data_IF_544934798197
#
_entry.id   IF_544934798197
#
_cell.length_a   1.000
_cell.length_b   1.000
_cell.length_c   1.000
_cell.angle_alpha   90.00
_cell.angle_beta   90.00
_cell.angle_gamma   90.00
#
_symmetry.space_group_name_H-M   'P 1'
#
loop_
_entity.id
_entity.type
_entity.pdbx_description
1 polymer ?
2 non-polymer ?
3 non-polymer ?
4 non-polymer ?
5 non-polymer ?
6 water ?
#
# COMPACT_ATOMS: atom_id res chain seq x y z
N UNK A 29 5.28 -14.67 -5.69
CA UNK A 29 4.99 -13.28 -5.21
C UNK A 29 6.31 -12.53 -4.98
N UNK A 30 6.56 -11.49 -5.78
CA UNK A 30 7.77 -10.63 -5.71
C UNK A 30 7.95 -10.08 -4.30
N UNK A 31 9.20 -9.86 -3.88
CA UNK A 31 9.59 -9.35 -2.54
C UNK A 31 8.74 -8.13 -2.19
N UNK A 32 8.14 -8.14 -1.00
CA UNK A 32 7.08 -7.19 -0.56
C UNK A 32 7.72 -5.90 -0.02
N UNK A 33 6.93 -4.82 0.01
CA UNK A 33 7.23 -3.61 0.82
C UNK A 33 7.36 -4.06 2.28
N UNK A 34 8.25 -3.41 3.04
CA UNK A 34 8.61 -3.83 4.43
C UNK A 34 7.99 -2.86 5.44
N UNK A 35 7.59 -1.66 5.01
CA UNK A 35 6.95 -0.64 5.89
C UNK A 35 5.63 -0.18 5.29
N UNK A 36 4.74 0.30 6.15
CA UNK A 36 3.53 1.09 5.81
C UNK A 36 3.84 2.56 6.16
N UNK A 37 3.60 3.48 5.22
CA UNK A 37 4.03 4.91 5.34
C UNK A 37 2.83 5.81 5.05
N UNK A 38 2.69 6.91 5.82
CA UNK A 38 1.61 7.92 5.64
C UNK A 38 2.20 9.32 5.92
N UNK A 39 1.70 10.33 5.22
CA UNK A 39 1.94 11.76 5.56
C UNK A 39 0.85 12.15 6.55
N UNK A 40 1.20 12.45 7.80
CA UNK A 40 0.22 12.72 8.90
C UNK A 40 -0.48 14.06 8.65
N UNK A 41 -1.49 14.37 9.46
CA UNK A 41 -2.36 15.57 9.32
C UNK A 41 -1.56 16.85 9.62
N UNK A 42 -0.38 16.75 10.23
CA UNK A 42 0.53 17.91 10.47
C UNK A 42 1.76 17.83 9.55
N UNK A 43 1.66 17.09 8.45
CA UNK A 43 2.62 17.12 7.33
C UNK A 43 3.92 16.38 7.62
N UNK A 44 3.95 15.54 8.65
CA UNK A 44 5.12 14.70 9.00
C UNK A 44 4.88 13.28 8.50
N UNK A 45 5.83 12.72 7.74
CA UNK A 45 5.78 11.30 7.30
C UNK A 45 6.02 10.42 8.53
N UNK A 46 5.18 9.40 8.72
CA UNK A 46 5.38 8.36 9.76
C UNK A 46 5.44 6.99 9.06
N UNK A 47 6.42 6.17 9.43
CA UNK A 47 6.65 4.82 8.85
C UNK A 47 6.39 3.79 9.95
N UNK A 48 5.84 2.63 9.57
CA UNK A 48 5.52 1.50 10.48
C UNK A 48 6.16 0.24 9.91
N UNK A 49 6.97 -0.44 10.72
CA UNK A 49 7.64 -1.70 10.34
C UNK A 49 7.59 -2.72 11.46
N UNK A 50 8.01 -3.94 11.17
CA UNK A 50 8.12 -5.05 12.16
C UNK A 50 9.60 -5.18 12.55
N UNK A 51 9.88 -5.17 13.85
CA UNK A 51 11.23 -5.39 14.42
C UNK A 51 11.54 -6.87 14.52
N UNK A 52 12.76 -7.20 14.98
CA UNK A 52 13.24 -8.59 15.16
C UNK A 52 12.43 -9.28 16.29
N UNK A 53 11.74 -8.49 17.13
CA UNK A 53 10.89 -8.97 18.25
C UNK A 53 9.44 -9.19 17.76
N UNK A 54 9.17 -8.96 16.47
CA UNK A 54 7.84 -9.14 15.82
C UNK A 54 6.81 -8.13 16.37
N UNK A 55 7.27 -7.11 17.09
CA UNK A 55 6.45 -5.93 17.49
C UNK A 55 6.41 -4.95 16.32
N UNK A 56 5.41 -4.07 16.30
CA UNK A 56 5.33 -2.95 15.31
C UNK A 56 6.06 -1.75 15.92
N UNK A 57 7.04 -1.20 15.19
CA UNK A 57 7.79 0.02 15.54
C UNK A 57 7.44 1.12 14.54
N UNK A 58 7.38 2.37 15.00
CA UNK A 58 7.10 3.57 14.16
C UNK A 58 8.23 4.59 14.31
N UNK A 59 8.51 5.31 13.21
CA UNK A 59 9.48 6.44 13.13
C UNK A 59 8.75 7.59 12.43
N UNK A 60 8.89 8.82 12.93
CA UNK A 60 8.19 10.02 12.40
C UNK A 60 9.20 11.16 12.16
N UNK A 61 9.04 11.90 11.07
CA UNK A 61 9.83 13.13 10.78
C UNK A 61 9.62 14.09 11.95
N UNK A 62 10.69 14.73 12.43
CA UNK A 62 10.65 15.77 13.50
C UNK A 62 9.99 17.04 12.94
N UNK A 63 10.12 17.27 11.64
CA UNK A 63 9.65 18.50 10.95
C UNK A 63 8.97 18.12 9.63
N UNK A 64 7.97 18.91 9.18
CA UNK A 64 7.25 18.62 7.94
C UNK A 64 7.99 19.13 6.69
N UNK A 65 9.19 18.63 6.44
CA UNK A 65 10.08 19.04 5.32
C UNK A 65 10.92 17.87 4.83
N UNK A 66 11.31 17.92 3.54
CA UNK A 66 12.31 17.02 2.92
C UNK A 66 13.60 17.07 3.74
N UNK A 67 14.24 15.91 3.93
CA UNK A 67 15.53 15.76 4.63
C UNK A 67 15.44 16.05 6.13
N UNK A 68 14.23 16.06 6.71
CA UNK A 68 14.01 16.25 8.16
C UNK A 68 14.72 15.14 8.93
N UNK A 69 15.14 15.43 10.17
CA UNK A 69 15.58 14.40 11.14
C UNK A 69 14.35 13.60 11.59
N UNK A 70 14.55 12.53 12.35
CA UNK A 70 13.50 11.56 12.73
C UNK A 70 13.46 11.42 14.26
N UNK A 71 12.29 11.05 14.80
CA UNK A 71 12.08 10.76 16.25
C UNK A 71 13.00 9.61 16.67
N UNK A 72 13.24 8.67 15.76
CA UNK A 72 13.80 7.34 16.07
C UNK A 72 12.69 6.33 16.27
N UNK A 73 13.05 5.05 16.32
CA UNK A 73 12.07 3.93 16.35
C UNK A 73 11.49 3.79 17.77
N UNK A 74 10.16 3.80 17.87
CA UNK A 74 9.37 3.66 19.12
C UNK A 74 8.40 2.48 18.92
N UNK A 75 8.36 1.55 19.87
CA UNK A 75 7.60 0.29 19.76
C UNK A 75 6.12 0.51 20.11
N UNK A 76 5.21 -0.05 19.32
CA UNK A 76 3.77 -0.19 19.66
C UNK A 76 3.52 -1.57 20.29
N UNK A 77 4.58 -2.36 20.51
CA UNK A 77 4.49 -3.74 21.06
C UNK A 77 3.68 -4.59 20.09
N UNK A 78 2.95 -5.58 20.59
CA UNK A 78 2.19 -6.54 19.79
C UNK A 78 3.09 -7.66 19.28
N UNK A 79 2.48 -8.68 18.69
CA UNK A 79 3.17 -9.81 18.02
C UNK A 79 2.46 -10.06 16.70
N UNK A 80 3.02 -9.58 15.59
CA UNK A 80 2.34 -9.57 14.26
C UNK A 80 2.94 -10.67 13.38
N UNK A 81 2.09 -11.22 12.49
CA UNK A 81 2.44 -12.28 11.50
C UNK A 81 1.98 -11.83 10.11
N UNK A 82 1.83 -10.52 9.92
CA UNK A 82 1.58 -9.87 8.60
C UNK A 82 2.38 -8.56 8.54
N UNK A 83 2.48 -7.98 7.35
CA UNK A 83 2.88 -6.56 7.19
C UNK A 83 1.87 -5.72 7.97
N UNK A 84 2.32 -4.76 8.82
CA UNK A 84 1.41 -3.83 9.47
C UNK A 84 0.98 -2.79 8.43
N UNK A 85 -0.29 -2.39 8.44
CA UNK A 85 -0.87 -1.39 7.51
C UNK A 85 -1.48 -0.26 8.33
N UNK A 86 -0.90 0.94 8.22
CA UNK A 86 -1.43 2.17 8.87
C UNK A 86 -2.48 2.78 7.94
N UNK A 87 -3.52 3.39 8.51
CA UNK A 87 -4.46 4.27 7.79
C UNK A 87 -4.81 5.46 8.68
N UNK A 88 -4.96 6.63 8.06
CA UNK A 88 -5.40 7.88 8.76
C UNK A 88 -6.92 7.92 8.73
N UNK A 89 -7.54 7.85 9.92
CA UNK A 89 -8.99 8.12 10.12
C UNK A 89 -9.28 9.53 9.60
N UNK A 90 -10.54 9.83 9.28
CA UNK A 90 -10.94 11.13 8.69
C UNK A 90 -10.82 12.25 9.73
N UNK A 91 -10.53 11.91 11.00
CA UNK A 91 -10.29 12.89 12.10
C UNK A 91 -8.78 13.01 12.37
N UNK A 92 -7.95 12.37 11.55
CA UNK A 92 -6.49 12.51 11.58
C UNK A 92 -5.80 11.49 12.48
N UNK A 93 -6.56 10.70 13.24
CA UNK A 93 -5.99 9.66 14.16
C UNK A 93 -5.48 8.48 13.32
N UNK A 94 -4.19 8.16 13.43
CA UNK A 94 -3.58 6.99 12.75
C UNK A 94 -4.13 5.71 13.38
N UNK A 95 -4.34 4.68 12.57
CA UNK A 95 -4.79 3.34 13.02
C UNK A 95 -4.02 2.27 12.25
N UNK A 96 -3.40 1.34 12.97
CA UNK A 96 -2.54 0.26 12.40
C UNK A 96 -3.31 -1.06 12.47
N UNK A 97 -3.34 -1.80 11.37
CA UNK A 97 -3.97 -3.14 11.25
C UNK A 97 -2.89 -4.17 10.92
N UNK A 98 -2.91 -5.31 11.60
CA UNK A 98 -1.91 -6.39 11.44
C UNK A 98 -2.49 -7.71 11.94
N UNK A 99 -2.15 -8.82 11.28
CA UNK A 99 -2.49 -10.19 11.76
C UNK A 99 -1.68 -10.47 13.03
N UNK A 100 -2.32 -11.09 14.04
CA UNK A 100 -1.68 -11.50 15.30
C UNK A 100 -1.12 -12.91 15.22
N UNK A 101 -0.45 -13.38 16.27
CA UNK A 101 0.10 -14.76 16.37
C UNK A 101 -1.03 -15.80 16.40
N UNK A 102 -2.27 -15.37 16.70
CA UNK A 102 -3.47 -16.24 16.74
C UNK A 102 -4.20 -16.18 15.39
N UNK A 103 -3.63 -15.47 14.41
CA UNK A 103 -4.16 -15.33 13.02
C UNK A 103 -5.44 -14.48 13.01
N UNK A 104 -5.75 -13.77 14.10
CA UNK A 104 -6.85 -12.79 14.15
C UNK A 104 -6.34 -11.47 13.59
N UNK A 105 -7.25 -10.63 13.10
CA UNK A 105 -6.95 -9.22 12.76
C UNK A 105 -6.88 -8.45 14.08
N UNK A 106 -5.77 -7.76 14.34
CA UNK A 106 -5.60 -6.84 15.49
C UNK A 106 -5.48 -5.41 14.97
N UNK A 107 -5.76 -4.44 15.84
CA UNK A 107 -5.59 -3.01 15.51
C UNK A 107 -5.27 -2.23 16.77
N UNK A 108 -4.69 -1.05 16.57
CA UNK A 108 -4.26 -0.08 17.61
C UNK A 108 -4.40 1.30 16.96
N UNK A 109 -4.80 2.30 17.73
CA UNK A 109 -5.15 3.64 17.18
C UNK A 109 -4.60 4.73 18.09
N UNK A 110 -4.29 5.89 17.51
CA UNK A 110 -4.03 7.13 18.27
C UNK A 110 -5.34 7.54 18.95
N UNK A 111 -5.28 7.95 20.22
CA UNK A 111 -6.46 8.39 21.01
C UNK A 111 -6.76 9.85 20.68
N UNK A 112 -5.75 10.59 20.21
CA UNK A 112 -5.87 11.96 19.65
C UNK A 112 -4.91 12.11 18.46
N UNK A 113 -5.31 12.93 17.48
CA UNK A 113 -4.55 13.19 16.24
C UNK A 113 -3.07 13.37 16.57
N UNK A 114 -2.22 12.45 16.10
CA UNK A 114 -0.73 12.51 16.20
C UNK A 114 -0.28 12.47 17.67
N UNK A 115 -1.11 11.96 18.58
CA UNK A 115 -0.86 11.93 20.04
C UNK A 115 -0.58 10.49 20.48
N UNK A 116 -0.93 10.16 21.74
CA UNK A 116 -0.76 8.83 22.34
C UNK A 116 -1.54 7.75 21.61
N UNK A 117 -1.16 6.48 21.82
CA UNK A 117 -1.81 5.29 21.21
C UNK A 117 -2.61 4.52 22.26
N UNK A 118 -3.65 3.82 21.81
CA UNK A 118 -4.43 2.82 22.59
C UNK A 118 -3.56 1.59 22.85
N UNK A 119 -4.13 0.56 23.49
CA UNK A 119 -3.59 -0.81 23.50
C UNK A 119 -4.07 -1.52 22.23
N UNK A 120 -3.39 -2.60 21.83
CA UNK A 120 -3.85 -3.50 20.74
C UNK A 120 -5.19 -4.11 21.14
N UNK A 121 -6.14 -4.16 20.20
CA UNK A 121 -7.46 -4.82 20.39
C UNK A 121 -7.67 -5.79 19.22
N UNK A 122 -8.29 -6.94 19.49
CA UNK A 122 -8.62 -7.95 18.45
C UNK A 122 -9.93 -7.56 17.75
N UNK A 123 -9.97 -7.74 16.43
CA UNK A 123 -11.21 -7.70 15.60
C UNK A 123 -11.57 -9.13 15.18
N UNK A 124 -10.88 -10.13 15.75
CA UNK A 124 -11.17 -11.55 15.55
C UNK A 124 -10.92 -11.99 14.12
N UNK A 125 -11.69 -12.99 13.67
CA UNK A 125 -11.50 -13.64 12.36
C UNK A 125 -10.27 -14.54 12.35
N UNK A 126 -10.07 -15.26 11.24
CA UNK A 126 -8.85 -16.05 10.95
C UNK A 126 -8.42 -15.71 9.52
N UNK A 127 -7.34 -14.93 9.38
CA UNK A 127 -6.94 -14.32 8.07
C UNK A 127 -5.59 -14.89 7.63
N UNK A 128 -5.38 -14.94 6.31
CA UNK A 128 -4.25 -15.65 5.64
C UNK A 128 -3.56 -14.71 4.63
N UNK A 129 -3.74 -13.40 4.77
CA UNK A 129 -3.08 -12.36 3.94
C UNK A 129 -2.76 -11.15 4.83
N UNK A 130 -1.95 -10.21 4.31
CA UNK A 130 -1.82 -8.85 4.87
C UNK A 130 -3.19 -8.19 4.76
N UNK A 131 -3.56 -7.27 5.68
CA UNK A 131 -4.79 -6.49 5.52
C UNK A 131 -4.63 -5.45 4.40
N UNK A 132 -5.71 -5.17 3.68
CA UNK A 132 -5.84 -4.00 2.78
C UNK A 132 -6.83 -3.04 3.42
N UNK A 133 -6.49 -1.75 3.49
CA UNK A 133 -7.26 -0.75 4.29
C UNK A 133 -7.59 0.47 3.41
N UNK A 134 -8.85 0.90 3.44
CA UNK A 134 -9.31 2.21 2.89
C UNK A 134 -10.48 2.71 3.74
N UNK A 135 -10.84 3.98 3.58
CA UNK A 135 -11.99 4.59 4.30
C UNK A 135 -13.09 4.87 3.28
N UNK A 136 -14.33 4.60 3.66
CA UNK A 136 -15.56 4.87 2.87
C UNK A 136 -15.80 6.39 2.89
N UNK A 137 -16.66 6.88 2.00
CA UNK A 137 -17.01 8.33 1.86
C UNK A 137 -17.68 8.84 3.15
N UNK A 138 -18.17 7.93 4.01
CA UNK A 138 -18.86 8.26 5.28
C UNK A 138 -17.89 8.21 6.46
N UNK A 139 -16.58 8.08 6.20
CA UNK A 139 -15.52 8.06 7.23
C UNK A 139 -15.40 6.72 7.93
N UNK A 140 -16.07 5.67 7.45
CA UNK A 140 -15.99 4.31 8.03
C UNK A 140 -14.84 3.54 7.35
N UNK A 141 -13.82 3.16 8.13
CA UNK A 141 -12.68 2.33 7.65
C UNK A 141 -13.23 0.93 7.30
N UNK A 142 -12.77 0.41 6.15
CA UNK A 142 -13.08 -0.95 5.63
C UNK A 142 -11.74 -1.69 5.52
N UNK A 143 -11.63 -2.86 6.18
CA UNK A 143 -10.40 -3.70 6.16
C UNK A 143 -10.72 -5.01 5.43
N UNK A 144 -9.88 -5.36 4.46
CA UNK A 144 -10.03 -6.56 3.61
C UNK A 144 -8.88 -7.51 3.92
N UNK A 145 -9.17 -8.80 3.99
CA UNK A 145 -8.18 -9.86 4.29
C UNK A 145 -8.66 -11.17 3.67
N UNK A 146 -7.72 -12.00 3.21
CA UNK A 146 -8.02 -13.38 2.76
C UNK A 146 -8.37 -14.22 4.00
N UNK A 147 -9.38 -15.08 3.88
CA UNK A 147 -9.80 -16.01 4.93
C UNK A 147 -9.10 -17.35 4.81
N UNK A 148 -9.41 -18.29 5.71
CA UNK A 148 -8.83 -19.67 5.71
C UNK A 148 -9.41 -20.45 4.53
N UNK A 149 -10.53 -19.99 3.96
CA UNK A 149 -11.16 -20.58 2.74
C UNK A 149 -10.59 -19.93 1.48
N UNK A 150 -9.63 -19.00 1.64
CA UNK A 150 -8.93 -18.26 0.56
C UNK A 150 -9.89 -17.30 -0.16
N UNK A 151 -11.06 -17.02 0.41
CA UNK A 151 -12.01 -16.00 -0.08
C UNK A 151 -11.58 -14.63 0.45
N UNK A 152 -12.01 -13.55 -0.20
CA UNK A 152 -11.85 -12.17 0.29
C UNK A 152 -12.95 -11.90 1.33
N UNK A 153 -12.54 -11.58 2.57
CA UNK A 153 -13.43 -11.16 3.67
C UNK A 153 -13.17 -9.68 3.97
N UNK A 154 -14.11 -9.00 4.62
CA UNK A 154 -13.91 -7.61 5.10
C UNK A 154 -14.69 -7.36 6.39
N UNK A 155 -14.21 -6.38 7.16
CA UNK A 155 -14.84 -5.89 8.42
C UNK A 155 -14.67 -4.36 8.42
N UNK A 156 -15.66 -3.63 8.93
CA UNK A 156 -15.70 -2.15 8.85
C UNK A 156 -16.14 -1.53 10.17
N UNK A 157 -15.66 -0.31 10.44
CA UNK A 157 -16.25 0.62 11.44
C UNK A 157 -17.73 0.81 11.10
N UNK A 158 -18.62 0.82 12.11
CA UNK A 158 -20.09 1.01 11.91
C UNK A 158 -20.45 2.49 12.03
N UNK A 159 -19.53 3.32 12.50
CA UNK A 159 -19.66 4.81 12.56
C UNK A 159 -18.33 5.45 12.16
N UNK A 160 -18.35 6.70 11.70
CA UNK A 160 -17.17 7.43 11.20
C UNK A 160 -16.06 7.35 12.25
N UNK A 161 -14.88 6.84 11.85
CA UNK A 161 -13.65 6.73 12.68
C UNK A 161 -14.00 6.26 14.11
N UNK A 162 -14.85 5.23 14.22
CA UNK A 162 -15.42 4.78 15.52
C UNK A 162 -15.84 3.32 15.47
N UNK A 163 -15.80 2.66 16.63
CA UNK A 163 -16.46 1.36 16.88
C UNK A 163 -17.94 1.56 17.17
N UNK A 164 -18.72 0.47 17.37
CA UNK A 164 -18.19 -0.89 17.27
C UNK A 164 -17.92 -1.23 15.79
N UNK A 165 -17.16 -2.31 15.55
CA UNK A 165 -16.88 -2.82 14.18
C UNK A 165 -18.00 -3.78 13.78
N UNK A 166 -18.20 -3.93 12.48
CA UNK A 166 -19.20 -4.85 11.86
C UNK A 166 -18.81 -6.29 12.15
N UNK A 167 -19.68 -7.24 11.78
CA UNK A 167 -19.31 -8.67 11.64
C UNK A 167 -18.36 -8.82 10.45
N UNK A 168 -17.57 -9.88 10.43
CA UNK A 168 -16.80 -10.33 9.24
C UNK A 168 -17.81 -10.77 8.17
N UNK A 169 -17.63 -10.33 6.93
CA UNK A 169 -18.52 -10.67 5.79
C UNK A 169 -17.67 -11.09 4.59
N UNK A 170 -18.09 -12.15 3.90
CA UNK A 170 -17.34 -12.76 2.77
C UNK A 170 -17.78 -12.12 1.45
N UNK A 171 -16.81 -11.85 0.58
CA UNK A 171 -17.02 -11.43 -0.83
C UNK A 171 -16.67 -12.60 -1.77
N UNK A 172 -16.42 -13.78 -1.19
CA UNK A 172 -16.21 -15.06 -1.93
C UNK A 172 -14.93 -14.96 -2.76
N UNK A 173 -14.87 -15.70 -3.87
CA UNK A 173 -13.67 -15.81 -4.75
C UNK A 173 -12.60 -16.66 -4.10
N UNK A 174 -11.53 -16.95 -4.86
CA UNK A 174 -10.29 -17.62 -4.37
C UNK A 174 -9.10 -16.79 -4.84
N UNK A 175 -8.37 -16.18 -3.91
CA UNK A 175 -7.27 -15.22 -4.22
C UNK A 175 -5.94 -15.82 -3.75
N UNK A 176 -4.88 -15.59 -4.54
CA UNK A 176 -3.52 -16.17 -4.35
C UNK A 176 -2.50 -15.05 -4.12
N UNK A 177 -2.95 -13.83 -3.82
CA UNK A 177 -2.09 -12.67 -3.46
C UNK A 177 -2.69 -11.92 -2.28
N UNK A 178 -1.92 -11.01 -1.69
CA UNK A 178 -2.45 -9.98 -0.77
C UNK A 178 -3.39 -9.10 -1.60
N UNK A 179 -4.55 -8.70 -1.02
CA UNK A 179 -5.47 -7.82 -1.72
C UNK A 179 -4.97 -6.36 -1.67
N UNK A 180 -5.43 -5.55 -2.63
CA UNK A 180 -5.20 -4.09 -2.69
C UNK A 180 -6.55 -3.39 -2.85
N UNK A 181 -6.75 -2.26 -2.16
CA UNK A 181 -8.04 -1.52 -2.21
C UNK A 181 -7.76 -0.05 -2.54
N UNK A 182 -8.64 0.57 -3.32
CA UNK A 182 -8.64 2.03 -3.60
C UNK A 182 -10.08 2.48 -3.85
N UNK A 183 -10.39 3.73 -3.51
CA UNK A 183 -11.75 4.31 -3.77
C UNK A 183 -11.76 4.84 -5.20
N UNK A 184 -12.84 4.55 -5.94
CA UNK A 184 -13.12 5.20 -7.24
C UNK A 184 -13.41 6.68 -7.00
N UNK A 185 -13.37 7.50 -8.04
CA UNK A 185 -13.59 8.97 -7.98
C UNK A 185 -15.08 9.26 -7.73
N UNK A 186 -15.95 8.25 -7.71
CA UNK A 186 -17.38 8.36 -7.35
C UNK A 186 -17.64 7.73 -5.97
N UNK A 187 -16.59 7.42 -5.22
CA UNK A 187 -16.70 7.00 -3.80
C UNK A 187 -16.94 5.51 -3.61
N UNK A 188 -16.93 4.72 -4.68
CA UNK A 188 -17.06 3.24 -4.63
C UNK A 188 -15.69 2.61 -4.37
N UNK A 189 -15.54 1.85 -3.27
CA UNK A 189 -14.32 1.07 -2.98
C UNK A 189 -14.18 -0.02 -4.05
N UNK A 190 -12.94 -0.35 -4.43
CA UNK A 190 -12.63 -1.40 -5.44
C UNK A 190 -11.38 -2.15 -4.97
N UNK A 191 -11.45 -3.48 -4.98
CA UNK A 191 -10.41 -4.38 -4.42
C UNK A 191 -9.82 -5.20 -5.57
N UNK A 192 -8.50 -5.35 -5.56
CA UNK A 192 -7.72 -6.08 -6.59
C UNK A 192 -6.93 -7.19 -5.90
N UNK A 193 -6.90 -8.37 -6.52
CA UNK A 193 -6.16 -9.53 -6.01
C UNK A 193 -5.92 -10.52 -7.15
N UNK A 194 -4.83 -11.27 -7.05
CA UNK A 194 -4.51 -12.35 -8.03
C UNK A 194 -5.44 -13.54 -7.79
N UNK A 195 -5.88 -14.19 -8.87
CA UNK A 195 -6.73 -15.39 -8.83
C UNK A 195 -5.91 -16.66 -8.96
N UNK A 196 -6.56 -17.82 -8.93
CA UNK A 196 -5.91 -19.16 -9.00
C UNK A 196 -5.28 -19.36 -10.39
N UNK A 197 -5.76 -18.62 -11.39
CA UNK A 197 -5.22 -18.63 -12.79
C UNK A 197 -4.07 -17.62 -12.91
N UNK A 198 -3.68 -16.98 -11.81
CA UNK A 198 -2.60 -15.95 -11.72
C UNK A 198 -2.99 -14.67 -12.48
N UNK A 199 -4.25 -14.53 -12.90
CA UNK A 199 -4.79 -13.30 -13.52
C UNK A 199 -5.09 -12.28 -12.42
N UNK A 200 -5.15 -11.01 -12.80
CA UNK A 200 -5.65 -9.91 -11.93
C UNK A 200 -7.17 -9.98 -11.91
N UNK A 201 -7.78 -10.12 -10.72
CA UNK A 201 -9.25 -10.05 -10.54
C UNK A 201 -9.58 -8.84 -9.69
N UNK A 202 -10.81 -8.34 -9.78
CA UNK A 202 -11.26 -7.16 -9.01
C UNK A 202 -12.77 -7.27 -8.75
N UNK A 203 -13.20 -6.54 -7.72
CA UNK A 203 -14.59 -6.49 -7.19
C UNK A 203 -14.78 -5.10 -6.60
N UNK A 204 -15.99 -4.54 -6.69
CA UNK A 204 -16.27 -3.13 -6.33
C UNK A 204 -17.63 -3.00 -5.64
N UNK A 205 -17.74 -2.04 -4.72
CA UNK A 205 -19.03 -1.51 -4.23
C UNK A 205 -19.82 -1.01 -5.44
N UNK A 206 -21.12 -1.28 -5.49
CA UNK A 206 -22.04 -0.80 -6.55
C UNK A 206 -22.60 0.56 -6.13
N UNK A 207 -22.41 0.94 -4.86
CA UNK A 207 -22.68 2.29 -4.32
C UNK A 207 -21.72 2.60 -3.17
N UNK A 208 -21.33 3.88 -2.97
CA UNK A 208 -20.54 4.26 -1.79
C UNK A 208 -21.13 3.78 -0.46
N UNK A 209 -20.27 3.45 0.50
CA UNK A 209 -20.62 3.15 1.93
C UNK A 209 -21.39 1.83 2.03
N UNK A 210 -21.43 1.03 0.96
CA UNK A 210 -22.38 -0.09 0.77
C UNK A 210 -21.69 -1.43 1.04
N UNK A 211 -22.48 -2.43 1.45
CA UNK A 211 -22.09 -3.87 1.46
C UNK A 211 -22.75 -4.56 0.26
N UNK A 212 -23.40 -3.79 -0.63
CA UNK A 212 -23.78 -4.24 -2.00
C UNK A 212 -22.51 -4.26 -2.86
N UNK A 213 -21.81 -5.40 -2.91
CA UNK A 213 -20.58 -5.58 -3.72
C UNK A 213 -20.94 -6.30 -5.03
N UNK A 214 -20.18 -6.00 -6.09
CA UNK A 214 -20.30 -6.58 -7.45
C UNK A 214 -19.87 -8.05 -7.43
N UNK A 215 -20.02 -8.74 -8.56
CA UNK A 215 -19.33 -10.03 -8.80
C UNK A 215 -17.86 -9.80 -9.09
N UNK A 216 -17.03 -10.84 -8.94
CA UNK A 216 -15.60 -10.81 -9.35
C UNK A 216 -15.52 -10.64 -10.87
N UNK A 217 -14.54 -9.87 -11.35
CA UNK A 217 -14.26 -9.67 -12.78
C UNK A 217 -12.77 -9.95 -13.01
N UNK A 218 -12.42 -10.63 -14.11
CA UNK A 218 -11.02 -10.88 -14.51
C UNK A 218 -10.54 -9.76 -15.45
N UNK A 219 -9.44 -9.10 -15.09
CA UNK A 219 -8.71 -8.17 -15.99
C UNK A 219 -7.58 -8.94 -16.69
N UNK A 220 -7.57 -10.27 -16.58
CA UNK A 220 -6.66 -11.17 -17.32
C UNK A 220 -5.22 -10.95 -16.92
N UNK A 221 -4.29 -11.29 -17.82
CA UNK A 221 -2.84 -11.21 -17.61
C UNK A 221 -2.33 -12.32 -16.71
N UNK A 222 -1.04 -12.31 -16.42
CA UNK A 222 -0.35 -13.20 -15.42
C UNK A 222 0.55 -12.31 -14.57
N UNK A 223 0.24 -12.15 -13.28
CA UNK A 223 1.01 -11.27 -12.38
C UNK A 223 1.78 -12.13 -11.37
N UNK A 224 3.02 -11.72 -11.07
CA UNK A 224 3.97 -12.42 -10.18
C UNK A 224 4.35 -11.47 -9.04
N UNK A 225 3.48 -10.51 -8.75
CA UNK A 225 3.54 -9.63 -7.55
C UNK A 225 2.12 -9.37 -7.06
N UNK A 226 2.01 -8.86 -5.83
CA UNK A 226 0.79 -8.15 -5.34
C UNK A 226 0.48 -7.02 -6.34
N UNK A 227 -0.80 -6.74 -6.62
CA UNK A 227 -1.16 -5.56 -7.39
C UNK A 227 -1.06 -4.32 -6.48
N UNK A 228 -0.70 -3.17 -7.05
CA UNK A 228 -0.85 -1.84 -6.38
C UNK A 228 -1.75 -0.98 -7.27
N UNK A 229 -2.61 -0.19 -6.64
CA UNK A 229 -3.68 0.59 -7.34
C UNK A 229 -3.60 2.03 -6.84
N UNK A 230 -3.75 2.99 -7.76
CA UNK A 230 -3.71 4.43 -7.45
C UNK A 230 -4.82 5.13 -8.26
N UNK A 231 -5.25 6.30 -7.80
CA UNK A 231 -6.21 7.16 -8.52
C UNK A 231 -5.47 8.23 -9.30
N UNK A 232 -5.65 8.28 -10.62
CA UNK A 232 -5.02 9.27 -11.51
C UNK A 232 -5.56 10.67 -11.17
N UNK A 233 -4.85 11.71 -11.59
CA UNK A 233 -5.23 13.13 -11.39
C UNK A 233 -6.57 13.41 -12.08
N UNK A 234 -6.97 12.59 -13.08
CA UNK A 234 -8.25 12.73 -13.81
C UNK A 234 -9.25 11.65 -13.39
N UNK A 235 -9.09 11.07 -12.19
CA UNK A 235 -10.13 10.30 -11.48
C UNK A 235 -10.35 8.91 -12.06
N UNK A 236 -9.28 8.26 -12.52
CA UNK A 236 -9.32 6.86 -13.04
C UNK A 236 -8.43 5.98 -12.15
N UNK A 237 -8.86 4.74 -11.90
CA UNK A 237 -8.03 3.72 -11.19
C UNK A 237 -7.01 3.16 -12.18
N UNK A 238 -5.77 2.99 -11.72
CA UNK A 238 -4.65 2.41 -12.51
C UNK A 238 -3.93 1.39 -11.63
N UNK A 239 -3.70 0.18 -12.17
CA UNK A 239 -3.13 -0.96 -11.40
C UNK A 239 -1.77 -1.32 -12.00
N UNK A 240 -0.77 -1.50 -11.14
CA UNK A 240 0.61 -1.92 -11.49
C UNK A 240 0.91 -3.28 -10.85
N UNK A 241 1.57 -4.16 -11.60
CA UNK A 241 2.01 -5.49 -11.13
C UNK A 241 3.19 -5.97 -11.99
N UNK A 242 4.02 -6.84 -11.42
CA UNK A 242 5.07 -7.55 -12.19
C UNK A 242 4.40 -8.64 -13.01
N UNK A 243 4.87 -8.87 -14.24
CA UNK A 243 4.39 -9.95 -15.14
C UNK A 243 5.26 -11.19 -15.05
N UNK A 244 5.00 -12.19 -15.90
CA UNK A 244 5.71 -13.50 -15.89
C UNK A 244 7.15 -13.33 -16.36
N UNK A 245 7.43 -12.33 -17.21
CA UNK A 245 8.79 -12.01 -17.75
C UNK A 245 9.51 -11.01 -16.83
N UNK A 246 8.94 -10.71 -15.66
CA UNK A 246 9.51 -9.84 -14.59
C UNK A 246 9.56 -8.37 -15.03
N UNK A 247 8.81 -8.00 -16.08
CA UNK A 247 8.61 -6.59 -16.48
C UNK A 247 7.52 -5.97 -15.61
N UNK A 248 7.52 -4.64 -15.50
CA UNK A 248 6.41 -3.87 -14.90
C UNK A 248 5.29 -3.79 -15.94
N UNK A 249 4.05 -4.12 -15.55
CA UNK A 249 2.84 -3.95 -16.37
C UNK A 249 1.88 -2.99 -15.67
N UNK A 250 0.99 -2.37 -16.44
CA UNK A 250 -0.12 -1.55 -15.89
C UNK A 250 -1.34 -1.64 -16.81
N UNK A 251 -2.50 -1.38 -16.22
CA UNK A 251 -3.85 -1.45 -16.83
C UNK A 251 -4.69 -0.41 -16.08
N UNK A 252 -5.63 0.24 -16.75
CA UNK A 252 -6.36 1.42 -16.20
C UNK A 252 -7.79 1.46 -16.72
N UNK A 253 -8.69 2.02 -15.90
CA UNK A 253 -10.03 2.49 -16.33
C UNK A 253 -9.81 3.49 -17.46
N UNK A 254 -10.60 3.39 -18.54
CA UNK A 254 -10.51 4.28 -19.72
C UNK A 254 -11.37 5.54 -19.50
N UNK A 255 -12.31 5.50 -18.55
CA UNK A 255 -13.15 6.67 -18.13
C UNK A 255 -13.13 6.77 -16.62
N UNK A 256 -13.38 7.97 -16.03
CA UNK A 256 -13.43 8.10 -14.57
C UNK A 256 -14.39 7.09 -13.93
N UNK A 257 -13.92 6.38 -12.90
CA UNK A 257 -14.69 5.43 -12.05
C UNK A 257 -15.52 4.47 -12.92
N UNK A 258 -14.99 4.00 -14.04
CA UNK A 258 -15.79 3.22 -15.02
C UNK A 258 -14.95 2.35 -15.93
N UNK A 259 -15.57 1.29 -16.46
CA UNK A 259 -15.02 0.47 -17.56
C UNK A 259 -15.37 1.09 -18.91
N UNK A 260 -14.87 0.54 -20.05
CA UNK A 260 -13.97 -0.60 -20.02
C UNK A 260 -12.57 -0.25 -19.51
N UNK A 261 -11.81 -1.26 -19.06
CA UNK A 261 -10.37 -1.14 -18.76
C UNK A 261 -9.58 -1.23 -20.07
N UNK A 262 -8.42 -0.57 -20.11
CA UNK A 262 -7.41 -0.72 -21.19
C UNK A 262 -6.99 -2.18 -21.31
N UNK A 263 -6.28 -2.52 -22.38
CA UNK A 263 -5.44 -3.74 -22.42
C UNK A 263 -4.24 -3.50 -21.51
N UNK A 264 -3.66 -4.58 -20.99
CA UNK A 264 -2.35 -4.56 -20.29
C UNK A 264 -1.30 -3.87 -21.19
N UNK A 265 -0.49 -2.99 -20.61
CA UNK A 265 0.66 -2.35 -21.29
C UNK A 265 1.92 -2.60 -20.46
N UNK A 266 3.00 -3.03 -21.12
CA UNK A 266 4.33 -3.24 -20.50
C UNK A 266 5.02 -1.89 -20.31
N UNK A 267 5.55 -1.66 -19.10
CA UNK A 267 6.51 -0.57 -18.81
C UNK A 267 7.92 -1.17 -18.74
N UNK A 268 8.05 -2.45 -19.14
CA UNK A 268 9.35 -3.10 -19.43
C UNK A 268 10.16 -3.22 -18.13
N UNK A 269 11.49 -3.19 -18.25
CA UNK A 269 12.42 -3.39 -17.14
C UNK A 269 12.47 -4.85 -16.72
N UNK A 270 13.35 -5.16 -15.78
CA UNK A 270 13.43 -6.46 -15.07
C UNK A 270 13.50 -6.13 -13.58
N UNK A 271 12.42 -6.40 -12.82
CA UNK A 271 12.29 -5.99 -11.40
C UNK A 271 12.23 -7.25 -10.53
N UNK A 272 12.87 -7.18 -9.36
CA UNK A 272 13.08 -8.31 -8.42
C UNK A 272 12.39 -8.02 -7.08
N UNK A 273 11.45 -7.07 -7.08
CA UNK A 273 10.55 -6.77 -5.93
C UNK A 273 9.18 -6.37 -6.48
N UNK A 274 8.19 -6.26 -5.58
CA UNK A 274 6.89 -5.63 -5.87
C UNK A 274 7.14 -4.18 -6.28
N UNK A 275 6.35 -3.62 -7.22
CA UNK A 275 6.42 -2.19 -7.53
C UNK A 275 5.63 -1.38 -6.51
N UNK A 276 6.11 -0.18 -6.22
CA UNK A 276 5.41 0.86 -5.41
C UNK A 276 5.10 2.04 -6.31
N UNK A 277 3.87 2.54 -6.28
CA UNK A 277 3.40 3.66 -7.14
C UNK A 277 3.00 4.82 -6.24
N UNK A 278 3.13 6.04 -6.76
CA UNK A 278 2.82 7.31 -6.02
C UNK A 278 2.57 8.39 -7.06
N UNK A 279 1.74 9.38 -6.71
CA UNK A 279 1.48 10.58 -7.54
C UNK A 279 2.44 11.69 -7.10
N UNK A 280 3.17 12.28 -8.06
CA UNK A 280 3.93 13.53 -7.86
C UNK A 280 2.95 14.65 -7.48
N UNK A 281 3.45 15.76 -6.96
CA UNK A 281 2.64 16.95 -6.56
C UNK A 281 1.90 17.54 -7.77
N UNK A 282 2.33 17.22 -9.01
CA UNK A 282 1.73 17.72 -10.28
C UNK A 282 0.88 16.61 -10.94
N UNK A 283 0.69 15.48 -10.25
CA UNK A 283 -0.19 14.38 -10.69
C UNK A 283 0.51 13.34 -11.55
N UNK A 284 1.78 13.53 -11.90
CA UNK A 284 2.54 12.53 -12.71
C UNK A 284 2.76 11.28 -11.85
N UNK A 285 2.34 10.11 -12.35
CA UNK A 285 2.60 8.82 -11.67
C UNK A 285 4.09 8.49 -11.77
N UNK A 286 4.62 7.90 -10.71
CA UNK A 286 6.04 7.47 -10.62
C UNK A 286 6.06 6.11 -9.92
N UNK A 287 6.82 5.16 -10.45
CA UNK A 287 6.87 3.75 -9.94
C UNK A 287 8.30 3.44 -9.50
N UNK A 288 8.44 2.80 -8.33
CA UNK A 288 9.73 2.36 -7.74
C UNK A 288 9.73 0.83 -7.64
N UNK A 289 10.86 0.22 -7.97
CA UNK A 289 11.05 -1.25 -7.94
C UNK A 289 12.53 -1.56 -7.79
N UNK A 290 12.85 -2.71 -7.22
CA UNK A 290 14.25 -3.23 -7.15
C UNK A 290 14.59 -3.86 -8.50
N UNK A 291 15.81 -3.61 -8.99
CA UNK A 291 16.33 -4.19 -10.24
C UNK A 291 17.19 -5.41 -9.97
N UNK A 292 17.58 -6.12 -11.03
CA UNK A 292 18.40 -7.37 -10.98
C UNK A 292 19.64 -7.16 -10.10
N UNK A 293 20.26 -5.97 -10.14
CA UNK A 293 21.51 -5.65 -9.39
C UNK A 293 21.19 -5.22 -7.94
N UNK A 294 19.92 -5.26 -7.54
CA UNK A 294 19.42 -4.94 -6.16
C UNK A 294 19.46 -3.43 -5.90
N UNK A 295 19.72 -2.60 -6.92
CA UNK A 295 19.58 -1.13 -6.82
C UNK A 295 18.10 -0.76 -6.89
N UNK A 296 17.76 0.41 -6.36
CA UNK A 296 16.43 1.04 -6.56
C UNK A 296 16.37 1.61 -7.99
N UNK A 297 15.29 1.33 -8.72
CA UNK A 297 15.00 1.90 -10.06
C UNK A 297 13.66 2.63 -9.99
N UNK A 298 13.44 3.56 -10.92
CA UNK A 298 12.16 4.28 -11.04
C UNK A 298 11.90 4.69 -12.49
N UNK A 299 10.63 4.92 -12.78
CA UNK A 299 10.08 5.25 -14.12
C UNK A 299 8.85 6.12 -13.84
N UNK A 300 8.62 7.15 -14.66
CA UNK A 300 7.62 8.20 -14.35
C UNK A 300 6.95 8.69 -15.64
N UNK A 301 5.70 9.14 -15.52
CA UNK A 301 5.03 9.95 -16.58
C UNK A 301 5.84 11.25 -16.73
N UNK A 302 6.06 11.69 -17.97
CA UNK A 302 6.81 12.93 -18.30
C UNK A 302 5.80 14.03 -18.72
N UNK A 303 6.21 15.29 -18.59
CA UNK A 303 5.48 16.50 -19.09
C UNK A 303 4.32 16.81 -18.14
N UNK A 304 3.32 15.93 -18.06
CA UNK A 304 2.09 16.10 -17.25
C UNK A 304 1.52 14.73 -16.89
N UNK A 305 0.51 14.71 -16.03
CA UNK A 305 -0.26 13.50 -15.61
C UNK A 305 -0.88 12.87 -16.86
N UNK A 306 -1.05 11.55 -16.85
CA UNK A 306 -1.60 10.75 -17.97
C UNK A 306 -0.80 11.04 -19.25
N UNK A 307 0.47 11.43 -19.10
CA UNK A 307 1.40 11.71 -20.21
C UNK A 307 2.24 10.48 -20.55
N UNK A 308 3.14 10.58 -21.55
CA UNK A 308 3.99 9.45 -21.94
C UNK A 308 5.10 9.15 -20.93
N UNK A 309 5.36 7.85 -20.70
CA UNK A 309 6.26 7.36 -19.64
C UNK A 309 7.72 7.52 -20.06
N UNK A 310 8.58 7.80 -19.08
CA UNK A 310 10.06 7.82 -19.21
C UNK A 310 10.55 6.39 -19.48
N UNK A 311 11.87 6.23 -19.64
CA UNK A 311 12.56 4.92 -19.52
C UNK A 311 13.03 4.78 -18.07
N UNK A 312 13.36 3.57 -17.64
CA UNK A 312 13.83 3.25 -16.27
C UNK A 312 15.15 4.00 -16.01
N UNK A 313 15.32 4.52 -14.79
CA UNK A 313 16.57 5.16 -14.31
C UNK A 313 16.91 4.58 -12.94
N UNK A 314 18.20 4.40 -12.65
CA UNK A 314 18.67 3.88 -11.33
C UNK A 314 18.72 5.03 -10.32
N UNK A 315 18.46 4.71 -9.06
CA UNK A 315 18.75 5.58 -7.88
C UNK A 315 19.82 4.90 -7.02
N UNK A 316 20.42 3.82 -7.54
CA UNK A 316 21.55 3.11 -6.91
C UNK A 316 21.07 2.49 -5.58
N UNK A 317 21.96 2.41 -4.60
CA UNK A 317 21.70 1.71 -3.32
C UNK A 317 21.70 0.20 -3.52
N UNK A 318 21.59 -0.53 -2.42
CA UNK A 318 21.41 -2.00 -2.36
C UNK A 318 20.28 -2.29 -1.38
N UNK A 319 19.12 -2.74 -1.87
CA UNK A 319 17.89 -2.87 -1.04
C UNK A 319 17.49 -4.35 -0.96
N UNK A 320 16.92 -4.73 0.18
CA UNK A 320 16.56 -6.12 0.57
C UNK A 320 15.05 -6.18 0.83
N UNK A 321 14.30 -5.21 0.29
CA UNK A 321 12.81 -5.15 0.29
C UNK A 321 12.37 -4.45 -0.98
N UNK A 322 11.07 -4.48 -1.28
CA UNK A 322 10.46 -3.52 -2.23
C UNK A 322 10.56 -2.13 -1.62
N UNK A 323 10.64 -1.07 -2.46
CA UNK A 323 10.60 0.30 -1.96
C UNK A 323 9.16 0.69 -1.58
N UNK A 324 9.01 1.69 -0.70
CA UNK A 324 7.72 2.35 -0.35
C UNK A 324 7.87 3.85 -0.62
N UNK A 325 6.93 4.44 -1.36
CA UNK A 325 7.00 5.83 -1.85
C UNK A 325 5.82 6.65 -1.29
N UNK A 326 6.07 7.88 -0.88
CA UNK A 326 5.03 8.85 -0.42
C UNK A 326 5.48 10.26 -0.77
N UNK A 327 4.54 11.17 -0.97
CA UNK A 327 4.81 12.62 -1.18
C UNK A 327 4.90 13.28 0.20
N UNK A 328 5.98 14.03 0.46
CA UNK A 328 6.18 14.79 1.73
C UNK A 328 5.46 16.14 1.63
N UNK A 329 5.52 16.93 2.70
CA UNK A 329 4.80 18.22 2.87
C UNK A 329 5.40 19.31 1.98
N UNK A 330 6.57 19.07 1.37
CA UNK A 330 7.24 20.01 0.43
C UNK A 330 6.92 19.61 -1.02
N UNK A 331 6.03 18.63 -1.24
CA UNK A 331 5.61 18.18 -2.57
C UNK A 331 6.68 17.33 -3.26
N UNK A 332 7.62 16.77 -2.48
CA UNK A 332 8.73 15.93 -3.00
C UNK A 332 8.47 14.46 -2.63
N UNK A 333 8.68 13.54 -3.58
CA UNK A 333 8.59 12.08 -3.32
C UNK A 333 9.70 11.68 -2.35
N UNK A 334 9.36 10.81 -1.39
CA UNK A 334 10.31 10.16 -0.45
C UNK A 334 10.16 8.66 -0.62
N UNK A 335 11.29 7.95 -0.69
CA UNK A 335 11.31 6.47 -0.86
C UNK A 335 12.02 5.87 0.34
N UNK A 336 11.45 4.78 0.86
CA UNK A 336 11.98 3.96 1.97
C UNK A 336 12.14 2.53 1.47
N UNK A 337 13.22 1.87 1.90
CA UNK A 337 13.51 0.47 1.57
C UNK A 337 14.54 -0.07 2.58
N UNK A 338 14.45 -1.36 2.89
CA UNK A 338 15.43 -2.00 3.81
C UNK A 338 16.76 -2.15 3.07
N UNK A 339 17.87 -1.91 3.76
CA UNK A 339 19.24 -2.10 3.25
C UNK A 339 19.79 -3.46 3.60
N UNK A 340 21.03 -3.74 3.20
CA UNK A 340 21.74 -5.02 3.45
C UNK A 340 22.05 -5.17 4.94
N UNK A 341 22.05 -4.06 5.69
CA UNK A 341 22.28 -4.02 7.15
C UNK A 341 20.95 -4.17 7.91
N UNK A 342 19.84 -4.30 7.16
CA UNK A 342 18.46 -4.48 7.69
C UNK A 342 17.91 -3.18 8.30
N UNK A 343 18.64 -2.07 8.19
CA UNK A 343 18.14 -0.72 8.57
C UNK A 343 17.18 -0.24 7.48
N UNK A 344 16.29 0.71 7.80
CA UNK A 344 15.45 1.37 6.78
C UNK A 344 16.21 2.58 6.24
N UNK A 345 16.42 2.62 4.92
CA UNK A 345 17.15 3.69 4.22
C UNK A 345 16.17 4.60 3.48
N UNK A 346 16.48 5.89 3.39
CA UNK A 346 15.60 6.93 2.81
C UNK A 346 16.38 7.68 1.71
N UNK A 347 15.69 8.02 0.62
CA UNK A 347 16.20 8.88 -0.48
C UNK A 347 15.02 9.72 -0.99
N UNK A 348 15.25 10.99 -1.32
CA UNK A 348 14.14 11.90 -1.73
C UNK A 348 14.51 12.76 -2.94
N UNK A 349 13.47 13.35 -3.53
CA UNK A 349 13.43 13.94 -4.88
C UNK A 349 14.01 15.37 -4.87
N UNK A 350 15.32 15.50 -4.68
CA UNK A 350 16.09 16.78 -4.80
C UNK A 350 16.73 16.89 -6.18
N UNK A 354 18.24 13.36 -7.34
CA UNK A 354 17.70 12.91 -6.02
C UNK A 354 18.77 13.11 -4.93
N UNK A 355 18.35 13.03 -3.67
CA UNK A 355 19.22 13.16 -2.47
C UNK A 355 20.21 12.01 -2.41
N UNK A 356 21.17 12.10 -1.50
CA UNK A 356 22.02 10.97 -1.06
C UNK A 356 21.15 10.05 -0.19
N UNK A 357 21.38 8.74 -0.28
CA UNK A 357 20.82 7.72 0.63
C UNK A 357 21.20 8.08 2.07
N UNK A 358 20.24 8.13 2.99
CA UNK A 358 20.49 8.27 4.46
C UNK A 358 19.76 7.14 5.18
N UNK A 359 20.32 6.70 6.31
CA UNK A 359 19.79 5.58 7.13
C UNK A 359 18.94 6.13 8.27
N UNK A 360 17.74 5.56 8.46
CA UNK A 360 16.86 5.77 9.63
C UNK A 360 17.20 4.73 10.71
N UNK A 361 18.18 3.87 10.43
CA UNK A 361 18.66 2.82 11.37
C UNK A 361 17.53 1.82 11.62
N UNK A 362 17.48 1.23 12.80
CA UNK A 362 16.54 0.13 13.14
C UNK A 362 16.97 -1.17 12.50
N UNK A 363 16.20 -2.23 12.75
CA UNK A 363 16.40 -3.60 12.22
C UNK A 363 15.02 -4.19 11.89
N UNK A 364 14.67 -4.24 10.60
CA UNK A 364 13.31 -4.60 10.13
C UNK A 364 13.32 -6.03 9.57
N UNK A 365 12.18 -6.73 9.70
CA UNK A 365 11.95 -8.07 9.10
C UNK A 365 10.75 -7.97 8.15
N UNK A 366 10.69 -8.87 7.17
CA UNK A 366 9.54 -9.05 6.26
C UNK A 366 8.55 -10.01 6.92
N UNK A 367 7.45 -9.49 7.45
CA UNK A 367 6.41 -10.27 8.17
C UNK A 367 5.22 -10.56 7.25
N UNK A 368 5.35 -10.31 5.94
CA UNK A 368 4.25 -10.48 4.95
C UNK A 368 3.59 -11.85 5.16
N UNK A 369 2.26 -11.89 5.21
CA UNK A 369 1.43 -13.10 5.44
C UNK A 369 1.50 -14.01 4.20
N UNK A 370 1.72 -13.43 3.01
CA UNK A 370 1.90 -14.17 1.73
C UNK A 370 3.23 -13.73 1.10
N UNK A 371 4.15 -14.67 0.88
CA UNK A 371 5.49 -14.43 0.30
C UNK A 371 5.68 -15.29 -0.94
X LIG B 1 3.76 8.86 17.07
X LIG B 1 3.38 9.33 18.17
X LIG B 1 3.14 8.00 16.44
X LIG B 1 5.06 9.40 16.47
X LIG C 1 -12.77 -14.36 8.81
X LIG C 1 -13.95 -14.05 8.58
X LIG C 1 -12.43 -15.10 9.74
X LIG C 1 -11.70 -13.81 7.88
X LIG D 1 -12.35 1.62 17.29
X LIG D 1 -11.30 2.27 16.41
X LIG D 1 -11.50 3.79 16.53
X LIG D 1 -11.38 4.21 17.99
X LIG D 1 -11.69 5.67 18.22
X LIG D 1 -12.17 2.07 18.73
X LIG D 1 -13.19 1.48 19.54
X LIG D 1 -12.25 0.21 17.25
X LIG D 1 -11.45 1.82 15.05
X LIG D 1 -10.53 4.50 15.76
X LIG D 1 -12.30 3.48 18.81
X LIG D 1 -11.78 5.90 19.62
X LIG E 1 -11.80 -14.98 -8.03
X LIG E 1 -12.49 -14.46 -8.93
X LIG E 1 -12.04 -16.08 -7.53
X LIG E 1 -10.60 -14.20 -7.51
X LIG F 1 0.33 -9.09 -18.02
X LIG F 1 0.14 -8.26 -18.94
X LIG F 1 0.36 -10.32 -18.21
X LIG F 1 0.54 -8.55 -16.61
X LIG G 1 -15.30 -1.75 -14.01
X LIG G 1 -15.06 -1.31 -12.57
X LIG G 1 -15.96 -0.13 -12.27
X LIG G 1 -17.41 -0.50 -12.56
X LIG G 1 -18.35 0.67 -12.35
X LIG G 1 -16.78 -2.07 -14.22
X LIG G 1 -17.00 -2.45 -15.58
X LIG G 1 -14.55 -2.92 -14.34
X LIG G 1 -13.70 -0.96 -12.35
X LIG G 1 -15.80 0.24 -10.88
X LIG G 1 -17.56 -0.92 -13.91
X LIG G 1 -19.70 0.24 -12.53
X LIG H 1 15.05 -1.99 -14.69
X LIG H 1 15.51 -0.89 -14.99
X LIG H 1 15.10 -3.00 -15.44
X LIG H 1 14.35 -2.14 -13.35
X LIG I 1 -1.36 5.84 -18.01
X LIG I 1 -0.94 5.97 -19.47
X LIG I 1 -2.19 6.08 -20.37
X LIG I 1 -3.20 7.09 -19.82
X LIG I 1 -4.50 6.99 -20.63
X LIG I 1 -2.26 7.03 -17.67
X LIG I 1 -2.51 7.17 -16.27
X LIG I 1 -0.22 5.81 -17.15
X LIG I 1 -0.19 4.83 -19.89
X LIG I 1 -1.80 6.48 -21.69
X LIG I 1 -3.45 6.84 -18.43
X LIG I 1 -5.53 7.75 -19.98
X LIG J 1 21.91 2.33 0.39
X LIG J 1 21.12 1.16 0.34
X LIG J 1 23.25 2.12 0.97
X LIG J 1 24.05 1.18 0.28
X LIG K 1 13.27 12.71 -11.54
X LIG K 1 11.88 12.16 -11.28
X LIG K 1 10.90 13.26 -11.66
X LIG K 1 11.12 13.77 -13.09
X LIG K 1 10.55 15.18 -13.27
X LIG K 1 13.44 12.95 -13.02
X LIG K 1 14.73 13.50 -13.27
X LIG K 1 14.29 11.80 -11.12
X LIG K 1 11.69 11.78 -9.91
X LIG K 1 9.56 12.77 -11.51
X LIG K 1 12.48 13.89 -13.50
X LIG K 1 10.18 15.37 -14.64
X LIG L 1 13.67 -1.20 15.12
X LIG L 1 13.31 -0.45 16.04
X LIG L 1 14.71 -1.87 15.14
X LIG L 1 12.77 -1.29 13.88
X LIG M 1 0.34 0.86 3.61
#
# INVERSE_FOLDING_TARGET
>A
MQEEPTNIPRPDNAELLVASEVAIENAAIALSEIVSVVNTSDGRIEVFGVGTDNAVWHNRQTAPHSGSSWTGWISLNGKVTSKPVVYINTDGRLEVFARGTDNALWHIWQTATNAGWSNWQSLGGTITSNPAVYVNTDGRIDVFARGTDNALWHISQTAAHSGPWSSWQSLNGVITSNPAVHINSDGRLEVFARGTDNALWHIWQTAPDSNQWSGWDSLGGVITSDPVVIGTADGRLEVFARGSNNALYHIWQTVPHGGPWSNWASLNGVITSAPAVVKNSDGRLEVFARGTNNALYHIWQTVSHSGPWSNWATLNGTITSAPTAVEDADGRLEVFARGTDNALWNIWQATPSWSAWVSLKGSLIDASAIK
>B hetero
1 ACT C O OXT CH3
>C hetero
1 ACT C O OXT CH3
>D hetero
1 BGC C2 C3 C4 C5 C6 C1 O1 O2 O3 O4 O5 O6
>E hetero
1 ACT C O OXT CH3
>F hetero
1 ACT C O OXT CH3
>G hetero
1 BGC C2 C3 C4 C5 C6 C1 O1 O2 O3 O4 O5 O6
>H hetero
1 ACT C O OXT CH3
>I hetero
1 BGC C2 C3 C4 C5 C6 C1 O1 O2 O3 O4 O5 O6
>J hetero
1 EDO C1 O1 C2 O2
>K hetero
1 BGC C2 C3 C4 C5 C6 C1 O1 O2 O3 O4 O5 O6
>L hetero
1 ACT C O OXT CH3
>M hetero
1 NA NA
#
